data_IF_447093490097
#
_entry.id   IF_447093490097
#
_cell.length_a   1.000
_cell.length_b   1.000
_cell.length_c   1.000
_cell.angle_alpha   90.00
_cell.angle_beta   90.00
_cell.angle_gamma   90.00
#
_symmetry.space_group_name_H-M   'P 1'
#
loop_
_entity.id
_entity.type
_entity.pdbx_description
1 polymer ?
#
# COMPACT_ATOMS: atom_id res chain seq x y z
N UNK A 1 19.44 12.94 24.52
CA UNK A 1 20.90 14.21 24.90
C UNK A 1 21.27 14.45 22.96
N UNK A 2 21.46 13.25 22.79
CA UNK A 2 22.15 13.88 21.03
C UNK A 2 21.07 14.24 20.02
N UNK A 3 20.30 13.94 20.09
CA UNK A 3 18.71 15.00 19.02
C UNK A 3 18.55 16.10 19.22
N UNK A 4 18.62 16.96 21.04
CA UNK A 4 18.77 17.95 21.14
C UNK A 4 20.07 18.58 20.84
N UNK A 5 21.22 17.88 20.52
CA UNK A 5 22.50 18.77 20.26
C UNK A 5 22.64 19.10 18.85
N UNK A 6 22.25 18.08 17.66
CA UNK A 6 22.27 18.26 16.08
C UNK A 6 21.13 17.26 15.55
N UNK A 7 19.72 17.84 15.32
CA UNK A 7 18.87 17.68 15.12
C UNK A 7 18.96 17.23 13.50
N UNK A 8 20.24 18.13 12.82
CA UNK A 8 20.46 17.91 11.63
C UNK A 8 21.20 16.56 11.09
N UNK A 9 21.90 15.98 11.67
CA UNK A 9 22.32 15.03 11.12
C UNK A 9 21.61 13.57 11.33
N UNK A 10 21.43 12.76 10.47
CA UNK A 10 20.66 11.73 10.30
C UNK A 10 21.04 10.64 10.88
N UNK A 11 22.09 10.62 10.91
CA UNK A 11 22.79 9.12 12.04
C UNK A 11 22.09 8.71 13.40
N UNK A 12 21.52 9.71 14.29
CA UNK A 12 20.83 9.32 15.45
C UNK A 12 19.50 8.92 15.18
N UNK A 13 18.70 9.13 13.96
CA UNK A 13 17.60 8.34 13.60
C UNK A 13 18.06 7.15 13.09
N UNK A 14 19.12 6.78 12.17
CA UNK A 14 19.10 5.75 12.13
C UNK A 14 19.52 4.58 13.31
N UNK A 15 19.90 4.97 14.13
CA UNK A 15 20.27 4.39 15.29
C UNK A 15 18.75 4.12 15.73
N UNK A 16 18.28 5.08 16.09
CA UNK A 16 16.78 4.85 16.96
C UNK A 16 15.98 3.22 16.06
N UNK A 17 15.92 3.56 14.56
CA UNK A 17 15.59 3.13 13.46
C UNK A 17 15.72 1.66 13.84
N UNK A 18 16.99 1.24 14.26
CA UNK A 18 18.03 -0.46 14.38
C UNK A 18 17.41 -0.91 15.81
N UNK A 19 17.02 0.48 16.64
CA UNK A 19 16.73 -0.19 18.33
C UNK A 19 15.11 -0.55 17.92
N UNK A 20 14.45 0.04 17.45
CA UNK A 20 13.43 0.04 16.95
C UNK A 20 12.77 -1.51 16.22
N UNK A 21 14.06 -1.98 15.40
CA UNK A 21 13.57 -2.84 14.82
C UNK A 21 13.65 -4.26 15.20
N UNK A 22 14.40 -3.87 16.22
CA UNK A 22 14.73 -4.92 17.19
C UNK A 22 13.90 -5.00 18.50
N UNK A 23 12.81 -3.90 18.75
CA UNK A 23 11.37 -3.94 19.27
C UNK A 23 10.41 -4.42 18.67
N UNK A 24 10.91 -4.89 16.89
CA UNK A 24 9.47 -5.43 16.17
C UNK A 24 8.10 -3.81 16.30
N UNK A 25 8.81 -3.18 15.93
CA UNK A 25 7.94 -1.55 15.79
C UNK A 25 8.48 -1.30 14.32
N UNK A 26 7.47 -2.32 13.06
CA UNK A 26 7.54 -1.75 11.96
C UNK A 26 7.28 -0.29 11.55
N UNK A 27 6.08 0.77 12.23
CA UNK A 27 5.96 2.03 11.67
C UNK A 27 7.13 2.91 12.79
N UNK A 28 7.90 2.93 13.55
CA UNK A 28 9.32 3.39 13.69
C UNK A 28 10.20 3.47 12.97
N UNK A 29 10.86 1.86 13.06
CA UNK A 29 11.25 2.21 12.05
C UNK A 29 11.01 2.69 10.79
N UNK A 30 10.35 2.17 10.37
CA UNK A 30 10.30 3.09 8.74
C UNK A 30 9.92 4.56 9.20
N UNK A 31 9.59 5.11 10.01
CA UNK A 31 9.66 6.85 10.32
C UNK A 31 10.88 7.29 10.65
N UNK A 32 11.75 6.16 11.48
CA UNK A 32 13.31 6.80 11.73
C UNK A 32 14.27 6.46 10.89
N UNK A 33 13.97 5.90 9.82
CA UNK A 33 14.43 5.82 8.31
C UNK A 33 14.37 6.68 7.65
N UNK A 34 12.88 7.33 7.47
CA UNK A 34 12.68 8.41 7.02
C UNK A 34 13.17 9.79 6.85
N UNK A 35 13.18 9.90 8.41
CA UNK A 35 13.89 11.08 9.11
C UNK A 35 15.12 11.22 8.94
N UNK A 36 16.04 9.95 9.21
CA UNK A 36 17.18 10.48 8.67
C UNK A 36 17.63 10.47 7.10
N UNK A 37 16.87 10.34 6.14
CA UNK A 37 17.14 10.41 4.96
C UNK A 37 16.58 12.12 5.00
N UNK A 38 15.65 12.44 5.45
CA UNK A 38 14.90 13.89 5.09
C UNK A 38 15.69 14.63 6.00
N UNK A 39 16.71 14.77 7.10
CA UNK A 39 17.65 14.88 7.99
C UNK A 39 18.71 16.56 6.91
N UNK A 40 19.01 17.59 7.20
CA UNK A 40 19.84 18.00 6.41
C UNK A 40 21.14 17.49 5.95
N UNK A 41 21.67 16.39 6.91
CA UNK A 41 22.50 15.91 6.61
C UNK A 41 22.20 14.15 6.75
N UNK A 42 21.52 13.91 5.25
CA UNK A 42 21.36 12.46 5.14
C UNK A 42 22.17 11.45 5.24
N UNK A 43 21.00 10.15 5.98
CA UNK A 43 22.48 8.83 5.82
C UNK A 43 21.25 8.02 5.08
N UNK A 44 21.99 7.61 3.72
CA UNK A 44 21.72 7.58 2.43
C UNK A 44 21.51 5.97 2.48
N UNK A 45 22.53 5.25 3.31
CA UNK A 45 22.20 3.86 3.32
C UNK A 45 21.20 3.80 4.26
N UNK A 46 20.50 4.57 5.09
CA UNK A 46 19.06 4.41 5.23
C UNK A 46 18.48 3.48 4.04
N UNK A 47 18.52 3.66 2.85
CA UNK A 47 17.34 3.69 2.17
C UNK A 47 17.69 1.87 1.23
N UNK A 48 18.93 1.09 1.77
CA UNK A 48 19.20 0.23 1.93
C UNK A 48 18.15 -0.68 2.40
N UNK A 49 17.94 -0.09 3.86
CA UNK A 49 17.81 -1.02 4.73
C UNK A 49 15.90 -0.87 4.39
N UNK A 50 15.28 0.09 4.17
CA UNK A 50 13.74 0.67 3.74
C UNK A 50 13.66 -0.36 2.80
N UNK A 51 14.34 -0.56 1.83
CA UNK A 51 13.77 -1.49 0.37
C UNK A 51 14.08 -3.32 0.96
N UNK A 52 14.46 -3.66 1.78
CA UNK A 52 14.83 -4.69 2.53
C UNK A 52 13.63 -4.86 3.30
N UNK A 53 13.19 -4.16 4.34
CA UNK A 53 12.03 -3.96 5.37
C UNK A 53 10.62 -3.79 4.55
N UNK A 54 10.84 -3.26 3.44
CA UNK A 54 9.43 -3.03 2.62
C UNK A 54 9.22 -4.54 1.89
N UNK A 55 10.28 -5.42 1.25
CA UNK A 55 10.42 -6.74 0.75
C UNK A 55 9.60 -7.56 1.86
N UNK A 56 9.90 -7.29 2.98
CA UNK A 56 9.74 -8.07 4.25
C UNK A 56 8.06 -7.75 4.31
N UNK A 57 7.56 -6.82 4.48
CA UNK A 57 6.34 -6.34 4.64
C UNK A 57 5.75 -6.52 3.55
N UNK A 58 5.83 -6.73 2.15
CA UNK A 58 5.19 -7.31 0.98
C UNK A 58 4.90 -8.67 1.10
N UNK A 59 5.88 -9.54 1.48
CA UNK A 59 5.98 -10.82 1.89
C UNK A 59 4.78 -11.27 2.84
N UNK A 60 4.67 -10.20 4.35
CA UNK A 60 3.94 -10.48 5.10
C UNK A 60 2.03 -10.28 4.46
N UNK A 61 2.09 -9.26 3.69
CA UNK A 61 1.18 -9.00 3.37
C UNK A 61 0.58 -9.97 2.12
N UNK A 62 0.78 -10.73 1.18
CA UNK A 62 0.41 -11.02 0.86
C UNK A 62 -0.02 -12.78 1.41
N UNK A 63 1.28 -13.26 2.47
CA UNK A 63 0.43 -14.40 2.98
C UNK A 63 -0.47 -13.99 3.90
N UNK A 64 -0.30 -13.00 4.39
CA UNK A 64 -1.62 -12.66 5.25
C UNK A 64 -3.08 -12.82 4.14
N UNK A 65 -2.90 -12.00 3.28
CA UNK A 65 -4.23 -11.97 2.16
C UNK A 65 -4.60 -13.65 1.14
N UNK A 66 -3.41 -14.51 1.63
CA UNK A 66 -3.81 -15.55 0.78
C UNK A 66 -4.41 -16.57 1.38
N UNK A 67 -4.64 -16.39 3.09
CA UNK A 67 -5.24 -17.19 4.14
C UNK A 67 -6.95 -16.84 4.08
N UNK A 68 -7.32 -15.25 3.47
CA UNK A 68 -8.34 -15.22 4.13
C UNK A 68 -9.18 -15.55 2.63
N UNK A 69 -8.63 -15.69 1.27
CA UNK A 69 -9.37 -16.51 0.24
C UNK A 69 -8.81 -18.53 0.65
N UNK A 70 -8.28 -19.12 1.42
CA UNK A 70 -8.66 -20.32 1.52
C UNK A 70 -9.95 -20.89 2.34
N UNK A 71 -10.62 -19.57 3.36
CA UNK A 71 -11.23 -20.19 4.13
C UNK A 71 -12.97 -20.03 3.22
N UNK A 72 -13.01 -19.37 2.21
CA UNK A 72 -14.24 -19.15 1.21
C UNK A 72 -13.85 -19.88 0.28
N UNK A 73 -13.58 -21.18 0.49
CA UNK A 73 -13.56 -22.10 -0.66
C UNK A 73 -13.79 -23.68 -0.91
N UNK A 74 -14.85 -23.82 0.59
CA UNK A 74 -15.01 -25.28 0.24
C UNK A 74 -16.02 -25.65 0.48
N UNK A 75 -17.19 -24.49 -0.26
CA UNK A 75 -18.42 -25.06 -0.70
C UNK A 75 -19.02 -24.30 -1.72
N UNK A 76 -18.64 -25.40 -3.10
CA UNK A 76 -18.78 -24.57 -4.65
C UNK A 76 -18.51 -26.46 -5.45
N UNK A 77 -19.65 -26.89 -4.73
CA UNK A 77 -19.94 -28.27 -5.65
C UNK A 77 -21.56 -28.58 -5.20
N UNK A 78 -22.03 -28.13 -5.56
CA UNK A 78 -23.74 -28.65 -6.70
C UNK A 78 -24.72 -27.66 -7.19
N UNK A 79 -24.81 -27.69 -8.25
CA UNK A 79 -25.52 -27.01 -9.23
C UNK A 79 -26.74 -26.95 -9.02
N UNK A 80 -27.80 -25.70 -9.06
CA UNK A 80 -29.18 -25.57 -9.60
C UNK A 80 -29.14 -24.17 -9.93
N UNK A 81 -29.55 -24.29 -11.52
CA UNK A 81 -30.50 -22.79 -11.99
C UNK A 81 -31.58 -22.48 -11.05
N UNK A 82 -31.49 -20.53 -11.17
CA UNK A 82 -32.05 -20.14 -10.77
C UNK A 82 -32.16 -18.75 -10.64
N UNK A 83 -33.21 -17.80 -11.51
CA UNK A 83 -33.05 -17.00 -12.15
C UNK A 83 -32.83 -15.74 -11.21
N UNK A 84 -31.66 -14.77 -12.11
CA UNK A 84 -31.48 -13.43 -11.70
C UNK A 84 -32.16 -12.41 -12.74
N UNK A 85 -33.29 -11.63 -12.41
CA UNK A 85 -33.83 -10.43 -13.30
C UNK A 85 -33.39 -9.70 -12.79
N UNK A 86 -31.91 -8.79 -14.09
CA UNK A 86 -31.75 -7.51 -13.61
C UNK A 86 -30.15 -7.19 -14.73
N UNK A 87 -29.18 -8.27 -15.16
CA UNK A 87 -28.01 -7.71 -15.39
C UNK A 87 -28.32 -8.16 -17.23
N UNK A 88 -27.43 -7.19 -17.65
CA UNK A 88 -27.42 -7.28 -19.05
C UNK A 88 -26.34 -8.12 -19.78
N UNK A 89 -26.78 -9.40 -19.73
CA UNK A 89 -25.96 -10.56 -20.67
C UNK A 89 -25.17 -10.28 -22.09
N UNK A 90 -23.61 -9.95 -22.07
CA UNK A 90 -23.83 -9.89 -23.49
C UNK A 90 -23.12 -11.43 -23.68
N UNK A 91 -23.77 -12.21 -24.90
CA UNK A 91 -23.31 -13.41 -25.38
C UNK A 91 -22.40 -13.33 -26.75
N UNK A 92 -21.14 -13.65 -26.47
CA UNK A 92 -20.27 -13.95 -27.58
C UNK A 92 -20.46 -15.32 -28.18
N UNK A 93 -21.00 -15.17 -28.85
CA UNK A 93 -20.96 -16.43 -30.32
C UNK A 93 -19.71 -16.72 -31.00
N UNK A 94 -19.08 -17.52 -31.03
CA UNK A 94 -18.00 -17.81 -32.07
C UNK A 94 -18.67 -18.83 -32.66
N UNK A 95 -18.05 -18.69 -34.27
CA UNK A 95 -18.97 -19.13 -35.69
C UNK A 95 -18.35 -20.68 -35.77
N UNK A 96 -17.95 -20.90 -34.53
CA UNK A 96 -17.29 -22.54 -34.70
C UNK A 96 -17.16 -23.25 -33.57
N UNK A 97 -17.38 -22.92 -32.25
CA UNK A 97 -17.21 -23.82 -30.97
C UNK A 97 -18.79 -23.33 -30.38
N UNK A 98 -19.57 -23.89 -29.87
CA UNK A 98 -20.71 -24.31 -29.19
C UNK A 98 -20.37 -23.64 -27.60
N UNK A 99 -19.42 -23.61 -27.35
CA UNK A 99 -19.04 -22.96 -25.92
C UNK A 99 -19.35 -21.15 -25.69
N UNK A 100 -20.31 -21.37 -24.92
CA UNK A 100 -21.09 -20.11 -24.54
C UNK A 100 -19.80 -18.94 -23.26
N UNK A 101 -19.09 -18.24 -23.87
CA UNK A 101 -18.39 -17.95 -22.79
C UNK A 101 -18.89 -16.77 -22.29
N UNK A 102 -19.51 -16.64 -20.63
CA UNK A 102 -20.40 -15.92 -20.03
C UNK A 102 -19.10 -14.97 -19.32
N UNK A 103 -18.97 -14.09 -19.74
CA UNK A 103 -18.59 -12.73 -18.42
C UNK A 103 -19.83 -11.67 -17.80
N UNK A 104 -19.81 -11.80 -16.43
CA UNK A 104 -20.24 -11.24 -15.79
C UNK A 104 -19.60 -10.07 -15.21
N UNK A 105 -19.87 -9.09 -16.02
CA UNK A 105 -19.14 -7.45 -15.52
C UNK A 105 -19.75 -7.20 -14.32
N UNK A 106 -19.02 -7.20 -13.27
CA UNK A 106 -19.13 -7.09 -11.91
C UNK A 106 -19.34 -5.44 -11.48
N UNK A 107 -20.85 -5.21 -10.90
CA UNK A 107 -21.04 -3.92 -10.81
C UNK A 107 -20.45 -4.08 -9.11
N UNK A 108 -19.55 -2.97 -8.76
CA UNK A 108 -19.06 -3.12 -7.21
C UNK A 108 -20.53 -2.81 -6.26
N UNK A 109 -20.56 -3.97 -5.83
CA UNK A 109 -22.24 -3.81 -5.36
C UNK A 109 -21.64 -3.17 -3.69
N UNK A 110 -22.64 -2.22 -3.38
CA UNK A 110 -22.26 -1.57 -1.97
C UNK A 110 -22.83 -2.66 -0.94
N UNK A 111 -23.47 -3.37 -1.14
CA UNK A 111 -23.46 -4.62 -0.12
C UNK A 111 -21.89 -5.32 0.50
N UNK A 112 -21.44 -5.75 -0.70
CA UNK A 112 -20.39 -6.12 -0.91
C UNK A 112 -19.13 -5.49 0.08
N UNK A 113 -19.51 -4.46 0.04
CA UNK A 113 -17.94 -3.18 0.82
C UNK A 113 -19.21 -3.19 2.34
N UNK A 114 -20.41 -3.21 2.96
CA UNK A 114 -20.33 -2.96 4.07
C UNK A 114 -20.29 -4.26 4.73
N UNK A 115 -20.21 -5.70 4.32
CA UNK A 115 -19.89 -7.13 4.76
C UNK A 115 -19.00 -6.78 5.31
N UNK A 116 -17.99 -6.58 4.34
CA UNK A 116 -16.36 -6.29 4.73
C UNK A 116 -16.54 -5.71 6.15
N UNK A 117 -17.11 -4.53 5.71
CA UNK A 117 -16.55 -3.37 7.18
C UNK A 117 -17.00 -4.10 8.54
N UNK A 118 -18.07 -4.59 8.50
CA UNK A 118 -18.80 -5.64 9.81
C UNK A 118 -17.63 -6.59 9.79
N UNK A 119 -17.19 -7.33 9.01
CA UNK A 119 -16.02 -8.35 9.57
C UNK A 119 -14.81 -7.62 10.15
N UNK A 120 -14.34 -6.20 9.66
CA UNK A 120 -13.46 -5.92 10.44
C UNK A 120 -13.73 -5.10 11.97
N UNK A 121 -14.97 -5.13 12.11
CA UNK A 121 -15.38 -4.83 13.30
C UNK A 121 -15.47 -6.06 14.36
N UNK A 122 -15.52 -7.51 13.75
CA UNK A 122 -15.55 -8.29 14.73
C UNK A 122 -13.78 -8.75 15.15
N UNK A 123 -12.83 -8.29 14.66
CA UNK A 123 -11.66 -8.63 14.82
C UNK A 123 -10.87 -8.04 16.21
N UNK A 124 -9.98 -8.32 17.24
CA UNK A 124 -9.63 -7.97 18.17
C UNK A 124 -8.81 -6.58 17.71
N UNK A 125 -8.85 -6.42 18.90
CA UNK A 125 -8.49 -4.45 18.22
C UNK A 125 -6.74 -5.09 17.87
N UNK A 126 -6.11 -5.47 18.69
CA UNK A 126 -4.74 -5.96 18.41
C UNK A 126 -4.59 -6.57 16.93
N UNK A 127 -5.56 -7.15 15.99
CA UNK A 127 -5.50 -8.25 15.20
C UNK A 127 -5.40 -6.82 14.09
N UNK A 128 -6.51 -6.17 14.61
CA UNK A 128 -6.71 -4.72 13.46
C UNK A 128 -5.70 -3.71 13.26
N UNK A 129 -4.94 -3.49 14.41
CA UNK A 129 -3.92 -2.97 14.53
C UNK A 129 -2.76 -3.48 13.82
N UNK A 130 -2.09 -4.57 13.49
CA UNK A 130 -1.22 -5.50 13.07
C UNK A 130 -1.59 -5.64 11.48
N UNK A 131 -2.86 -5.77 11.31
CA UNK A 131 -3.86 -5.59 9.63
C UNK A 131 -3.46 -4.21 9.22
N UNK A 132 -3.77 -3.47 9.92
CA UNK A 132 -3.35 -1.69 9.66
C UNK A 132 -2.36 -1.34 9.32
N UNK A 133 -1.32 -1.71 9.85
CA UNK A 133 -0.34 -1.61 9.88
C UNK A 133 0.64 -2.25 8.99
N UNK A 134 0.40 -3.21 8.75
CA UNK A 134 1.35 -4.15 7.39
C UNK A 134 0.56 -3.83 6.22
N UNK A 135 -1.02 -3.57 5.89
CA UNK A 135 -1.93 -2.70 4.64
C UNK A 135 -0.70 -1.21 4.57
N UNK A 136 -0.89 -0.50 5.67
CA UNK A 136 0.07 0.98 5.57
C UNK A 136 1.00 0.79 5.03
N UNK A 137 2.44 -0.07 5.32
CA UNK A 137 3.34 -0.01 4.96
C UNK A 137 3.74 -0.82 3.61
N UNK A 138 2.71 -2.00 3.50
CA UNK A 138 2.63 -2.04 2.09
C UNK A 138 2.37 -1.33 0.87
N UNK A 139 1.47 -0.42 1.16
CA UNK A 139 1.02 0.64 0.30
C UNK A 139 2.42 1.81 0.33
N UNK A 140 2.76 2.00 1.80
CA UNK A 140 3.86 2.99 1.29
C UNK A 140 5.31 2.31 0.87
N UNK A 141 5.55 0.69 0.54
CA UNK A 141 6.28 0.07 -0.01
C UNK A 141 6.55 0.21 -1.95
N UNK A 142 4.72 0.00 -1.86
CA UNK A 142 4.89 0.37 -3.78
C UNK A 142 5.17 1.88 -4.05
N UNK A 143 4.29 2.82 -3.10
CA UNK A 143 5.13 3.84 -3.59
C UNK A 143 6.53 4.05 -3.63
N UNK A 144 7.10 3.54 -2.49
CA UNK A 144 8.65 3.95 -2.42
C UNK A 144 9.49 2.93 -3.94
N UNK A 145 9.00 2.05 -4.09
CA UNK A 145 9.38 1.39 -4.84
C UNK A 145 9.43 1.16 -6.58
N UNK A 146 7.81 1.59 -6.42
CA UNK A 146 7.18 2.16 -7.87
C UNK A 146 6.79 0.87 -8.51
N UNK A 147 6.46 -0.30 -8.08
CA UNK A 147 6.46 -1.88 -8.33
C UNK A 147 4.76 -2.18 -7.62
N UNK A 148 4.42 -2.93 -8.21
CA UNK A 148 2.74 -3.64 -7.91
C UNK A 148 1.60 -2.14 -8.16
N UNK A 149 2.02 -1.04 -8.48
CA UNK A 149 1.34 0.14 -8.81
C UNK A 149 -0.40 -0.23 -8.99
N UNK A 150 -0.27 -1.43 -9.67
CA UNK A 150 -1.76 -1.64 -10.75
C UNK A 150 -2.34 -2.11 -9.38
N UNK A 151 -2.03 -2.92 -8.26
CA UNK A 151 -2.25 -3.49 -7.14
C UNK A 151 -2.76 -2.48 -6.35
N UNK A 152 -2.52 -1.37 -6.00
CA UNK A 152 -2.30 -0.21 -5.25
C UNK A 152 -3.75 0.46 -5.13
N UNK A 153 -4.05 1.07 -5.91
CA UNK A 153 -5.75 1.39 -5.79
C UNK A 153 -6.42 0.45 -4.54
N UNK A 154 -6.43 -1.30 -4.86
CA UNK A 154 -7.30 -1.69 -3.80
C UNK A 154 -6.28 -2.16 -2.62
N UNK A 155 -5.45 -1.98 -2.53
CA UNK A 155 -4.67 -2.04 -1.20
C UNK A 155 -4.99 -0.62 -0.24
N UNK A 156 -5.12 -0.31 -0.83
CA UNK A 156 -4.70 1.50 -0.27
C UNK A 156 -6.47 1.54 0.28
N UNK A 157 -7.84 1.18 -0.34
CA UNK A 157 -9.00 0.66 -0.19
C UNK A 157 -9.15 0.11 0.89
N UNK A 158 -8.10 -0.82 1.02
CA UNK A 158 -8.72 -1.72 2.17
C UNK A 158 -7.99 -1.25 3.94
N UNK A 159 -6.40 -0.67 3.45
CA UNK A 159 -5.73 0.04 4.30
C UNK A 159 -6.69 0.91 4.67
N UNK A 160 -7.69 1.65 4.10
CA UNK A 160 -8.05 3.03 4.73
C UNK A 160 -9.59 3.23 5.26
N UNK A 161 -10.00 1.78 5.43
CA UNK A 161 -11.59 0.81 5.55
C UNK A 161 -10.89 0.28 7.14
N UNK A 162 -9.41 -0.31 7.10
CA UNK A 162 -8.71 -0.80 8.52
C UNK A 162 -8.63 0.12 9.35
N UNK A 163 -8.31 1.44 9.10
CA UNK A 163 -7.91 2.98 9.46
C UNK A 163 -8.75 3.49 9.99
N UNK A 164 -10.19 3.47 9.19
CA UNK A 164 -11.24 4.37 9.61
C UNK A 164 -12.20 3.67 10.30
N UNK A 165 -11.77 2.19 10.92
CA UNK A 165 -12.22 1.35 11.77
C UNK A 165 -11.50 1.80 13.14
N UNK A 166 -10.24 2.12 12.70
CA UNK A 166 -9.52 1.69 14.36
C UNK A 166 -9.68 3.31 14.67
N UNK A 167 -10.05 4.43 13.95
CA UNK A 167 -10.15 5.60 14.39
C UNK A 167 -11.65 5.77 15.35
N UNK A 168 -12.58 5.17 14.89
CA UNK A 168 -13.95 4.80 15.37
C UNK A 168 -13.83 3.98 16.53
N UNK A 169 -13.13 3.48 17.14
CA UNK A 169 -12.65 2.50 18.37
C UNK A 169 -12.86 3.28 19.66
N UNK A 170 -13.32 3.19 20.47
CA UNK A 170 -13.35 3.27 21.99
C UNK A 170 -12.82 2.34 22.90
N UNK A 171 -11.48 2.29 23.53
CA UNK A 171 -11.01 3.54 23.75
C UNK A 171 -10.19 3.98 22.56
N UNK A 172 -9.11 5.08 21.93
CA UNK A 172 -8.11 5.10 21.07
C UNK A 172 -7.14 4.47 21.08
N UNK A 173 -7.03 4.08 20.22
CA UNK A 173 -5.47 3.00 19.94
C UNK A 173 -4.13 3.80 19.23
N UNK A 174 -4.38 4.71 18.73
CA UNK A 174 -3.41 5.19 17.93
C UNK A 174 -3.18 7.12 19.23
N UNK A 175 -2.04 6.79 19.87
CA UNK A 175 -1.69 7.84 20.23
C UNK A 175 -0.93 8.69 19.40
N UNK A 176 -1.61 10.13 20.20
CA UNK A 176 -0.77 11.45 19.16
C UNK A 176 0.76 11.15 18.20
N UNK A 177 1.55 10.44 18.98
CA UNK A 177 3.11 10.49 18.16
C UNK A 177 2.42 9.05 17.15
N UNK A 178 1.80 7.97 17.19
CA UNK A 178 1.59 7.42 16.13
C UNK A 178 0.56 8.15 14.86
N UNK A 179 0.29 8.82 15.26
CA UNK A 179 -0.69 10.06 14.20
C UNK A 179 0.79 10.91 13.35
N UNK A 180 1.12 11.74 14.22
CA UNK A 180 1.70 12.24 13.63
C UNK A 180 3.52 11.50 12.82
N UNK A 181 3.85 9.88 13.43
CA UNK A 181 4.26 8.89 12.57
C UNK A 181 3.98 9.05 11.16
N UNK A 182 2.45 8.46 11.26
CA UNK A 182 1.66 8.09 10.33
C UNK A 182 1.53 9.74 9.16
N UNK A 183 1.47 10.68 9.44
CA UNK A 183 1.37 12.14 9.10
C UNK A 183 2.71 12.06 8.43
N UNK A 184 4.34 12.56 9.14
CA UNK A 184 5.22 12.45 8.17
C UNK A 184 5.79 11.55 7.38
N UNK A 185 5.56 9.51 7.43
CA UNK A 185 5.23 9.20 6.60
C UNK A 185 4.66 9.03 5.27
N UNK A 186 3.42 9.83 5.25
CA UNK A 186 2.66 10.37 3.95
C UNK A 186 2.87 11.76 3.66
N UNK A 187 3.76 12.54 3.98
CA UNK A 187 4.14 13.74 3.88
C UNK A 187 5.68 13.18 3.08
N UNK A 188 6.61 12.35 3.62
CA UNK A 188 7.60 11.91 2.62
C UNK A 188 7.35 11.36 1.14
N UNK A 189 6.25 10.43 1.29
CA UNK A 189 6.02 9.75 0.18
C UNK A 189 5.77 10.69 -0.92
N UNK A 190 4.64 11.67 -0.89
CA UNK A 190 4.35 12.90 -1.28
C UNK A 190 5.66 13.35 -1.94
N UNK A 191 6.53 13.79 -1.11
CA UNK A 191 7.69 14.63 -1.86
C UNK A 191 8.80 13.60 -2.64
N UNK A 192 8.53 12.35 -2.56
CA UNK A 192 9.67 11.25 -2.78
C UNK A 192 8.64 10.73 -4.26
N UNK A 193 7.71 10.51 -4.35
CA UNK A 193 6.79 10.42 -5.43
C UNK A 193 6.61 11.85 -6.50
N UNK A 194 6.64 12.75 -6.15
CA UNK A 194 6.45 14.26 -7.05
C UNK A 194 8.18 14.27 -7.69
N UNK A 195 9.08 13.88 -6.60
CA UNK A 195 10.80 14.53 -7.38
C UNK A 195 11.20 13.42 -8.52
N UNK A 196 10.26 12.33 -8.90
CA UNK A 196 11.01 11.44 -9.55
C UNK A 196 9.72 11.56 -11.23
N UNK A 197 8.90 12.47 -11.26
CA UNK A 197 7.94 12.80 -11.82
C UNK A 197 8.67 14.26 -13.27
N UNK A 198 8.93 14.47 -12.14
CA UNK A 198 9.60 15.94 -12.71
C UNK A 198 11.24 15.21 -13.49
N UNK A 199 12.08 14.25 -13.51
CA UNK A 199 12.57 14.28 -13.90
C UNK A 199 12.85 13.23 -15.11
N UNK A 200 11.48 12.86 -14.90
CA UNK A 200 10.88 11.85 -16.10
C UNK A 200 10.62 13.11 -17.34
N UNK A 201 10.04 14.27 -16.85
CA UNK A 201 9.44 15.24 -17.91
C UNK A 201 10.78 16.12 -18.25
N UNK A 202 11.72 16.06 -17.25
CA UNK A 202 12.87 16.71 -17.53
C UNK A 202 13.66 16.20 -18.91
N UNK A 203 14.08 14.79 -18.52
CA UNK A 203 14.73 13.66 -19.42
C UNK A 203 13.37 13.64 -20.94
N UNK A 204 12.02 13.78 -20.94
CA UNK A 204 11.64 13.83 -22.46
C UNK A 204 11.31 15.21 -22.92
N UNK A 205 11.59 16.42 -22.33
CA UNK A 205 12.11 17.60 -22.77
C UNK A 205 13.27 17.66 -23.45
N UNK A 206 14.41 16.87 -22.78
CA UNK A 206 15.78 17.42 -23.60
C UNK A 206 15.58 15.96 -24.53
N UNK A 207 15.19 14.95 -24.85
CA UNK A 207 14.94 14.19 -25.85
C UNK A 207 14.07 14.87 -27.26
N UNK A 208 13.14 15.79 -26.55
CA UNK A 208 12.54 16.01 -27.81
C UNK A 208 13.61 17.10 -28.25
N UNK A 209 14.31 17.95 -27.44
CA UNK A 209 15.04 19.02 -28.01
C UNK A 209 16.61 18.95 -28.99
N UNK A 210 16.69 17.47 -28.60
CA UNK A 210 17.66 16.87 -29.45
C UNK A 210 17.78 15.66 -30.63
N UNK A 211 16.03 15.46 -30.56
CA UNK A 211 15.64 15.04 -32.03
C UNK A 211 15.12 16.38 -32.71
N UNK A 212 15.01 17.53 -32.83
CA UNK A 212 15.45 18.79 -33.60
C UNK A 212 16.50 18.87 -33.88
N UNK A 213 17.56 18.96 -33.69
CA UNK A 213 18.68 19.05 -33.97
C UNK A 213 19.50 18.11 -35.04
N UNK A 214 18.79 17.27 -35.85
CA UNK A 214 19.12 16.19 -36.38
C UNK A 214 18.44 15.98 -37.95
N UNK A 215 17.52 16.77 -38.52
CA UNK A 215 17.03 16.87 -39.72
C UNK A 215 17.21 18.10 -40.17
N UNK A 216 18.62 18.47 -40.43
CA UNK A 216 18.83 19.44 -41.37
C UNK A 216 20.00 19.19 -41.78
N UNK A 217 19.73 17.74 -43.37
CA UNK A 217 21.22 18.30 -44.65
C UNK A 217 20.23 17.23 -45.60
#
# INVERSE_FOLDING_TARGET
>A
MALQVYPRNGRPFNQLAIIAANQKRPLDVVYYYIRSLMASNPFVSARDSLVSMFDDIRKKYISAQGNEHHSQGVYANEGRASGGEGLRQEIWIRPDSGATHRRTLSQSNDEDEKDKLEDLKKLSLDQLMKRFLTSYLHCHGMLFSRVGLDEFPKSCQNMLREFTVLLHTSPPRLSTNHLLQILAINMYAVKHTEAKVSHCLTKRCYLLQLGELFELD
#
